data_IF_559373552036
#
_entry.id   IF_559373552036
#
_cell.length_a   1.000
_cell.length_b   1.000
_cell.length_c   1.000
_cell.angle_alpha   90.00
_cell.angle_beta   90.00
_cell.angle_gamma   90.00
#
_symmetry.space_group_name_H-M   'P 1'
#
loop_
_entity.id
_entity.type
_entity.pdbx_description
1 polymer ?
#
# COMPACT_ATOMS: atom_id res chain seq x y z
N UNK A 1 2.92 23.71 32.47
CA UNK A 1 4.50 23.17 31.44
C UNK A 1 3.97 22.20 31.43
N UNK A 2 3.85 21.64 30.39
CA UNK A 2 4.27 21.93 28.44
C UNK A 2 4.07 21.52 27.54
N UNK A 3 2.99 22.05 26.40
CA UNK A 3 2.30 21.78 25.00
C UNK A 3 3.68 21.85 24.27
N UNK A 4 4.83 21.25 24.08
CA UNK A 4 5.95 21.72 22.85
C UNK A 4 6.80 20.47 22.67
N UNK A 5 6.06 19.14 22.48
CA UNK A 5 6.70 17.93 21.97
C UNK A 5 5.73 17.81 20.00
N UNK A 6 4.65 18.94 19.96
CA UNK A 6 4.49 18.90 18.19
C UNK A 6 4.94 19.40 17.39
N UNK A 7 5.21 20.97 17.88
CA UNK A 7 5.57 21.84 17.33
C UNK A 7 7.21 22.07 16.74
N UNK A 8 8.25 21.62 17.88
CA UNK A 8 9.46 21.17 17.60
C UNK A 8 9.78 20.03 17.14
N UNK A 9 8.84 19.58 16.74
CA UNK A 9 9.11 18.00 15.60
C UNK A 9 8.99 18.01 14.67
N UNK A 10 7.80 18.80 14.07
CA UNK A 10 7.05 19.04 13.20
C UNK A 10 8.14 20.67 12.09
N UNK A 11 8.74 21.51 13.46
CA UNK A 11 9.70 22.71 12.29
C UNK A 11 11.02 21.40 12.26
N UNK A 12 11.26 20.99 13.40
CA UNK A 12 12.83 19.78 12.64
C UNK A 12 12.56 19.11 11.53
N UNK A 13 11.51 18.58 10.86
CA UNK A 13 10.93 17.85 10.13
C UNK A 13 10.48 18.36 8.89
N UNK A 14 10.42 20.09 9.12
CA UNK A 14 9.77 20.67 7.67
C UNK A 14 11.76 21.04 7.63
N UNK A 15 12.80 21.57 8.48
CA UNK A 15 13.84 22.07 8.35
C UNK A 15 14.93 20.79 7.68
N UNK A 16 14.36 19.54 7.59
CA UNK A 16 15.16 18.26 7.22
C UNK A 16 14.55 18.49 5.60
N UNK A 17 13.10 18.04 5.51
CA UNK A 17 12.48 18.45 4.02
C UNK A 17 12.94 19.86 2.89
N UNK A 18 13.68 20.76 3.69
CA UNK A 18 14.02 21.79 2.90
C UNK A 18 15.58 21.18 2.15
N UNK A 19 16.06 20.49 2.84
CA UNK A 19 17.30 20.21 2.03
C UNK A 19 17.27 19.39 0.99
N UNK A 20 16.06 18.80 0.80
CA UNK A 20 15.73 18.19 -0.57
C UNK A 20 15.31 18.82 -2.03
N UNK A 21 15.32 18.44 -2.90
CA UNK A 21 14.67 18.76 -4.45
C UNK A 21 13.35 19.33 -4.06
N UNK A 22 12.70 19.68 -4.91
CA UNK A 22 11.42 20.35 -4.72
C UNK A 22 10.33 19.04 -5.19
N UNK A 23 10.74 18.15 -6.34
CA UNK A 23 10.09 16.85 -6.08
C UNK A 23 10.02 16.07 -5.57
N UNK A 24 11.22 15.62 -4.44
CA UNK A 24 11.45 14.79 -3.25
C UNK A 24 10.20 15.25 -2.03
N UNK A 25 10.78 16.84 -2.20
CA UNK A 25 9.52 17.80 -1.20
C UNK A 25 7.64 17.35 -1.57
N UNK A 26 7.73 17.27 -2.95
CA UNK A 26 6.12 17.36 -3.30
C UNK A 26 5.84 15.74 -3.10
N UNK A 27 6.47 14.75 -3.54
CA UNK A 27 6.26 13.51 -3.09
C UNK A 27 6.22 13.05 -1.95
N UNK A 28 6.76 13.52 -0.84
CA UNK A 28 7.29 13.26 0.51
C UNK A 28 5.96 14.28 1.06
N UNK A 29 5.43 15.05 1.10
CA UNK A 29 3.75 15.82 1.35
C UNK A 29 3.05 14.78 0.77
N UNK A 30 2.83 14.32 -0.55
CA UNK A 30 1.71 13.19 -0.54
C UNK A 30 1.87 12.44 0.21
N UNK A 31 2.62 11.67 0.72
CA UNK A 31 3.06 10.46 1.47
C UNK A 31 2.88 10.52 2.81
N UNK A 32 3.23 11.84 3.32
CA UNK A 32 2.81 12.88 4.83
C UNK A 32 1.17 12.68 4.81
N UNK A 33 0.65 13.30 4.16
CA UNK A 33 -0.64 13.36 3.82
C UNK A 33 -1.64 12.14 4.09
N UNK A 34 -1.21 11.24 2.69
CA UNK A 34 -1.23 9.40 2.87
C UNK A 34 -1.49 8.58 4.24
N UNK A 35 -0.57 9.19 5.16
CA UNK A 35 -0.37 8.38 6.31
C UNK A 35 -0.77 8.96 7.49
N UNK A 36 -1.06 10.48 7.37
CA UNK A 36 -1.58 10.91 8.37
C UNK A 36 -0.27 11.34 9.45
N UNK A 37 0.77 11.39 9.04
CA UNK A 37 2.22 11.36 9.39
C UNK A 37 3.21 12.95 8.79
N UNK A 38 2.77 14.19 9.76
CA UNK A 38 4.02 15.25 9.52
C UNK A 38 5.29 14.82 9.64
N UNK A 39 5.87 13.86 10.26
CA UNK A 39 7.23 13.66 10.27
C UNK A 39 7.90 13.07 9.51
N UNK A 40 9.09 14.10 8.86
CA UNK A 40 9.59 13.60 7.73
C UNK A 40 11.45 12.92 8.47
N UNK A 41 12.12 11.74 7.78
CA UNK A 41 13.02 11.25 8.56
C UNK A 41 14.26 11.32 6.67
N UNK A 42 15.26 11.99 7.62
CA UNK A 42 16.41 12.01 6.52
C UNK A 42 16.44 10.86 5.68
N UNK A 43 16.31 9.66 6.50
CA UNK A 43 16.74 7.99 5.88
C UNK A 43 14.95 8.00 4.37
N UNK A 44 14.19 8.45 4.78
CA UNK A 44 13.11 8.18 3.73
C UNK A 44 12.77 9.31 2.75
N UNK A 45 13.69 10.58 2.85
CA UNK A 45 13.66 11.51 1.64
C UNK A 45 15.13 11.05 1.14
N UNK A 46 16.15 10.62 1.63
CA UNK A 46 17.16 9.99 0.83
C UNK A 46 17.20 8.94 0.07
N UNK A 47 15.63 7.92 0.59
CA UNK A 47 15.15 7.05 -0.24
C UNK A 47 14.64 7.12 -1.50
N UNK A 48 13.47 8.45 -1.36
CA UNK A 48 13.00 9.07 -1.90
C UNK A 48 13.96 9.86 -3.11
N UNK A 49 14.62 10.69 -2.47
CA UNK A 49 15.50 11.06 -3.77
C UNK A 49 16.62 10.61 -4.47
N UNK A 50 16.84 8.97 -3.81
CA UNK A 50 17.53 7.97 -4.68
C UNK A 50 16.94 7.08 -5.68
N UNK A 51 15.26 7.20 -5.51
CA UNK A 51 14.79 6.59 -6.50
C UNK A 51 14.51 7.29 -7.67
N UNK A 52 14.19 8.73 -7.60
CA UNK A 52 14.24 9.37 -8.51
C UNK A 52 15.14 9.64 -9.30
N UNK A 53 16.39 9.78 -8.44
CA UNK A 53 17.89 9.64 -9.49
C UNK A 53 17.93 8.16 -10.07
N UNK A 54 17.55 7.21 -9.55
CA UNK A 54 17.35 6.07 -10.53
C UNK A 54 16.66 6.03 -11.53
N UNK A 55 15.39 6.23 -11.20
CA UNK A 55 14.13 6.26 -12.40
C UNK A 55 14.32 7.64 -13.31
N UNK A 56 14.75 8.48 -13.29
CA UNK A 56 15.42 9.77 -13.96
C UNK A 56 16.78 9.18 -15.03
N UNK A 57 17.37 8.75 -14.66
CA UNK A 57 18.39 7.48 -15.62
C UNK A 57 17.83 6.81 -16.52
N UNK A 58 16.57 6.05 -16.62
CA UNK A 58 15.92 5.02 -17.52
C UNK A 58 15.01 5.75 -17.77
N UNK A 59 14.12 6.73 -17.55
CA UNK A 59 12.85 6.96 -17.88
C UNK A 59 12.77 8.10 -17.62
N UNK A 60 12.24 9.30 -18.08
CA UNK A 60 12.09 10.64 -17.62
C UNK A 60 11.05 11.18 -17.59
N UNK A 61 10.24 11.48 -17.11
CA UNK A 61 8.83 12.74 -16.76
C UNK A 61 8.00 11.65 -15.75
N UNK A 62 8.32 10.64 -14.97
CA UNK A 62 7.49 10.36 -14.08
C UNK A 62 6.62 10.88 -13.20
N UNK A 63 5.16 10.71 -13.34
CA UNK A 63 4.77 11.67 -12.69
C UNK A 63 4.83 11.30 -11.34
N UNK A 64 4.31 12.65 -10.43
CA UNK A 64 4.63 12.45 -8.75
C UNK A 64 3.90 11.23 -7.83
N UNK A 65 2.72 11.24 -8.16
CA UNK A 65 1.78 10.10 -8.18
C UNK A 65 2.16 9.01 -8.40
N UNK A 66 2.60 8.69 -9.58
CA UNK A 66 3.08 7.40 -10.02
C UNK A 66 4.58 6.33 -8.97
N UNK A 67 5.35 7.79 -8.16
CA UNK A 67 6.15 7.50 -7.59
C UNK A 67 5.69 7.30 -6.35
N UNK A 68 4.82 8.02 -5.55
CA UNK A 68 4.08 7.83 -4.52
C UNK A 68 3.15 6.24 -4.55
N UNK A 69 2.27 6.00 -5.18
CA UNK A 69 1.93 4.94 -5.17
C UNK A 69 3.13 3.43 -5.28
N UNK A 70 4.17 3.81 -6.24
CA UNK A 70 5.28 2.97 -6.15
C UNK A 70 5.86 3.10 -4.45
N UNK A 71 6.10 4.09 -4.02
CA UNK A 71 6.36 4.15 -2.77
C UNK A 71 5.66 3.18 -1.57
N UNK A 72 3.93 3.49 -1.84
CA UNK A 72 3.15 3.41 -1.07
C UNK A 72 3.07 1.48 -1.31
N UNK A 73 3.10 1.18 -2.50
CA UNK A 73 3.58 -0.17 -2.65
C UNK A 73 4.47 -1.13 -1.81
N UNK A 74 5.62 -0.12 -2.15
CA UNK A 74 6.94 -0.51 -1.53
C UNK A 74 6.57 -0.99 0.24
N UNK A 75 6.12 -0.24 0.82
CA UNK A 75 5.94 0.18 2.32
C UNK A 75 4.84 -1.38 2.66
N UNK A 76 3.94 -1.47 1.71
CA UNK A 76 2.55 -2.49 1.72
C UNK A 76 3.19 -3.32 2.25
N UNK A 77 4.38 -4.05 0.88
CA UNK A 77 5.35 -5.54 0.77
C UNK A 77 5.87 -5.90 1.77
N UNK A 78 6.69 -4.57 2.27
CA UNK A 78 7.71 -5.04 3.67
C UNK A 78 6.58 -4.35 4.78
N UNK A 79 5.46 -4.28 4.59
CA UNK A 79 4.81 -3.75 6.24
C UNK A 79 4.96 -2.96 7.17
N UNK A 80 6.04 -2.12 6.57
CA UNK A 80 6.12 -1.11 6.70
C UNK A 80 5.27 0.41 6.63
N UNK A 81 5.79 1.80 7.57
CA UNK A 81 5.02 2.84 7.00
C UNK A 81 6.15 3.70 6.68
N UNK A 82 5.80 5.17 6.10
CA UNK A 82 6.26 6.28 6.40
C UNK A 82 6.39 6.66 7.87
N UNK A 83 7.41 7.57 8.00
CA UNK A 83 8.74 8.02 7.43
C UNK A 83 9.60 7.42 7.30
N UNK A 84 9.60 5.66 7.51
CA UNK A 84 10.55 4.78 7.60
C UNK A 84 11.14 5.18 6.10
N UNK A 85 12.34 3.79 5.94
CA UNK A 85 13.16 3.91 4.65
C UNK A 85 12.28 2.51 4.12
N UNK A 86 12.09 3.18 2.77
CA UNK A 86 11.04 1.74 1.86
C UNK A 86 12.43 1.17 1.23
N UNK A 87 11.72 0.24 0.74
CA UNK A 87 12.63 -0.77 -0.13
C UNK A 87 12.36 -0.28 -1.78
N UNK A 88 13.87 0.57 -2.03
CA UNK A 88 13.96 1.35 -3.26
C UNK A 88 13.82 0.40 -4.56
N UNK A 89 14.65 -1.02 -4.54
CA UNK A 89 14.21 -2.06 -5.12
C UNK A 89 12.60 -2.52 -6.19
N UNK A 90 11.85 -2.72 -4.60
CA UNK A 90 10.20 -2.69 -4.58
C UNK A 90 9.59 -2.05 -5.56
N UNK A 91 9.81 -0.95 -5.58
CA UNK A 91 9.45 0.54 -5.55
C UNK A 91 9.66 1.05 -7.33
N UNK A 92 11.02 0.33 -7.43
CA UNK A 92 11.20 0.27 -9.07
C UNK A 92 11.03 -0.37 -9.72
N UNK A 93 11.03 -2.03 -9.06
CA UNK A 93 10.37 -3.03 -9.55
C UNK A 93 8.53 -2.71 -10.04
N UNK A 94 8.12 -2.20 -9.25
CA UNK A 94 6.67 -1.85 -9.41
C UNK A 94 5.93 -0.75 -10.49
N UNK A 95 7.53 0.36 -10.55
CA UNK A 95 7.68 1.63 -11.76
C UNK A 95 7.62 0.82 -13.06
N UNK A 96 8.47 -0.47 -12.92
CA UNK A 96 8.85 -1.06 -14.15
C UNK A 96 7.49 -2.12 -14.62
N UNK A 97 6.96 -2.58 -14.15
CA UNK A 97 5.24 -3.11 -14.20
C UNK A 97 4.57 -2.62 -14.81
N UNK A 98 3.85 -1.28 -14.09
CA UNK A 98 3.34 -0.25 -14.27
C UNK A 98 3.56 -0.15 -16.44
N UNK A 99 4.67 0.02 -16.37
CA UNK A 99 5.07 0.48 -18.28
C UNK A 99 4.44 -0.39 -18.90
N UNK A 100 5.35 -2.25 -18.45
CA UNK A 100 4.75 -3.10 -19.54
C UNK A 100 3.37 -3.50 -19.58
N UNK A 101 2.60 -2.95 -18.56
CA UNK A 101 1.21 -2.99 -18.35
C UNK A 101 0.83 -1.96 -19.17
N UNK A 102 1.27 -0.61 -19.31
CA UNK A 102 0.44 0.17 -20.04
C UNK A 102 0.71 0.25 -21.53
N UNK A 103 2.03 -0.21 -21.59
CA UNK A 103 2.07 -0.84 -23.06
C UNK A 103 1.33 -2.08 -23.77
N UNK A 104 0.79 -3.16 -23.36
CA UNK A 104 -0.06 -4.23 -23.98
C UNK A 104 -1.22 -3.48 -23.60
N UNK A 105 -1.60 -2.77 -22.35
CA UNK A 105 -3.31 -1.87 -22.57
C UNK A 105 -3.37 -1.42 -23.86
N UNK A 106 -2.36 -0.14 -24.57
CA UNK A 106 -2.94 0.45 -25.47
C UNK A 106 -2.85 -0.16 -26.79
N UNK A 107 -3.09 -1.51 -26.49
CA UNK A 107 -3.08 -2.77 -27.75
C UNK A 107 -4.53 -3.40 -27.74
N UNK A 108 -5.60 -3.17 -26.76
CA UNK A 108 -6.45 -4.09 -26.08
C UNK A 108 -8.16 -2.82 -26.82
N UNK A 109 -8.90 -3.05 -27.04
CA UNK A 109 -10.11 -2.15 -27.31
C UNK A 109 -10.70 -2.13 -26.18
N UNK A 110 -11.56 -0.79 -26.15
CA UNK A 110 -12.27 -1.07 -24.82
C UNK A 110 -13.32 -1.84 -24.40
N UNK A 111 -13.89 -2.66 -25.28
CA UNK A 111 -14.80 -3.87 -24.82
C UNK A 111 -13.77 -4.96 -24.44
N UNK A 112 -12.83 -5.02 -24.36
CA UNK A 112 -11.59 -6.26 -23.80
C UNK A 112 -12.00 -5.35 -21.97
N UNK A 113 -11.35 -4.21 -22.26
CA UNK A 113 -11.10 -3.51 -21.12
C UNK A 113 -12.49 -3.12 -19.78
N UNK A 114 -13.57 -2.67 -21.23
CA UNK A 114 -14.98 -3.44 -20.17
C UNK A 114 -15.15 -4.44 -19.26
N UNK A 115 -14.85 -5.52 -20.26
CA UNK A 115 -14.77 -7.02 -19.66
C UNK A 115 -14.55 -7.38 -18.27
N UNK A 116 -12.90 -6.89 -18.55
CA UNK A 116 -11.92 -6.89 -17.31
C UNK A 116 -12.37 -5.97 -16.06
N UNK A 117 -12.76 -5.23 -16.05
CA UNK A 117 -13.23 -3.86 -15.37
C UNK A 117 -14.52 -5.04 -14.35
N UNK A 118 -15.75 -4.82 -15.27
CA UNK A 118 -16.47 -6.15 -14.81
C UNK A 118 -16.54 -7.39 -14.56
N UNK A 119 -14.98 -8.50 -14.45
CA UNK A 119 -14.88 -9.54 -14.16
C UNK A 119 -13.86 -9.15 -12.53
N UNK A 120 -13.89 -7.81 -12.71
CA UNK A 120 -12.52 -7.49 -11.61
C UNK A 120 -13.88 -7.23 -10.20
N UNK A 121 -14.71 -6.62 -11.00
CA UNK A 121 -15.65 -6.01 -9.78
C UNK A 121 -16.46 -7.11 -8.97
N UNK A 122 -16.86 -7.85 -9.78
CA UNK A 122 -17.56 -9.67 -9.64
C UNK A 122 -16.59 -10.54 -8.56
N UNK A 123 -15.44 -9.89 -8.96
CA UNK A 123 -13.94 -10.70 -7.65
C UNK A 123 -14.03 -10.44 -6.61
N UNK A 124 -14.12 -8.58 -6.41
CA UNK A 124 -14.13 -7.77 -5.36
C UNK A 124 -15.65 -8.47 -4.45
N UNK A 125 -16.39 -8.63 -5.06
CA UNK A 125 -17.70 -8.57 -4.16
C UNK A 125 -17.53 -9.82 -3.73
N UNK A 126 -17.01 -10.78 -4.58
CA UNK A 126 -16.26 -12.07 -3.75
C UNK A 126 -15.84 -11.95 -3.05
N UNK A 127 -14.75 -11.26 -3.28
CA UNK A 127 -14.18 -11.07 -1.19
C UNK A 127 -14.58 -10.29 -0.52
N UNK A 128 -15.28 -9.26 -0.62
CA UNK A 128 -15.70 -8.82 -0.01
C UNK A 128 -17.28 -9.73 1.10
N UNK A 129 -17.86 -10.96 0.25
CA UNK A 129 -18.05 -11.75 0.70
C UNK A 129 -17.86 -12.61 1.98
N UNK A 130 -15.99 -13.27 1.20
CA UNK A 130 -15.15 -14.07 2.07
C UNK A 130 -14.80 -13.58 3.27
N UNK A 131 -14.53 -11.94 3.32
CA UNK A 131 -13.75 -11.18 4.45
C UNK A 131 -14.75 -11.42 5.61
N UNK A 132 -15.98 -11.24 5.26
CA UNK A 132 -16.99 -10.69 5.85
C UNK A 132 -17.15 -12.32 6.60
N UNK A 133 -17.45 -13.35 5.90
CA UNK A 133 -17.36 -15.01 6.43
C UNK A 133 -16.06 -14.90 7.08
N UNK A 134 -15.16 -14.59 6.89
CA UNK A 134 -13.42 -15.09 7.94
C UNK A 134 -13.51 -14.22 9.28
N UNK A 135 -14.09 -12.77 8.97
CA UNK A 135 -14.20 -11.80 10.09
C UNK A 135 -14.77 -12.56 11.36
N UNK A 136 -16.15 -13.13 10.58
CA UNK A 136 -17.03 -13.78 11.67
C UNK A 136 -16.82 -15.10 12.11
N UNK A 137 -16.32 -15.99 11.15
CA UNK A 137 -15.60 -17.44 11.91
C UNK A 137 -14.43 -16.53 12.91
N UNK A 138 -13.50 -16.02 13.34
CA UNK A 138 -12.32 -14.98 14.27
C UNK A 138 -13.54 -14.71 15.30
N UNK A 139 -14.65 -13.79 15.07
CA UNK A 139 -15.31 -13.77 16.30
C UNK A 139 -15.79 -14.96 16.89
N UNK A 140 -16.14 -15.45 15.83
CA UNK A 140 -17.02 -16.27 16.66
C UNK A 140 -16.01 -17.70 17.23
N UNK A 141 -14.70 -17.56 17.37
CA UNK A 141 -13.53 -18.43 17.31
C UNK A 141 -13.03 -18.06 18.58
N UNK A 142 -13.00 -16.61 18.56
CA UNK A 142 -12.56 -15.90 19.54
C UNK A 142 -13.67 -15.83 21.00
N UNK A 143 -15.24 -15.66 20.72
CA UNK A 143 -16.14 -15.52 21.67
C UNK A 143 -16.13 -17.48 22.35
N UNK A 144 -15.00 -18.02 21.65
CA UNK A 144 -15.13 -19.36 22.42
C UNK A 144 -13.76 -19.67 23.71
N UNK A 145 -13.15 -18.49 23.36
CA UNK A 145 -11.14 -18.45 24.56
C UNK A 145 -11.91 -18.29 25.97
N UNK A 146 -13.32 -18.85 26.30
CA UNK A 146 -13.81 -18.03 27.62
C UNK A 146 -14.72 -19.29 28.29
N UNK A 147 -15.54 -19.76 27.51
CA UNK A 147 -16.85 -20.54 27.99
C UNK A 147 -16.97 -21.85 28.01
N UNK A 148 -16.37 -22.99 27.39
CA UNK A 148 -16.47 -24.27 27.26
C UNK A 148 -14.98 -24.86 27.45
N UNK A 149 -15.00 -25.59 28.53
CA UNK A 149 -14.62 -26.77 29.25
C UNK A 149 -13.71 -27.87 27.96
N UNK A 150 -14.57 -27.84 26.90
CA UNK A 150 -14.20 -29.26 26.10
C UNK A 150 -13.41 -28.79 24.92
N UNK A 151 -13.00 -27.72 24.66
CA UNK A 151 -12.06 -27.25 23.83
C UNK A 151 -10.16 -26.71 23.98
N UNK A 152 -9.83 -27.62 23.76
CA UNK A 152 -8.24 -26.86 24.25
C UNK A 152 -7.74 -25.48 23.57
N UNK A 153 -7.18 -25.19 24.49
CA UNK A 153 -6.53 -23.48 24.34
C UNK A 153 -5.99 -23.71 23.16
N UNK A 154 -5.15 -25.13 22.96
CA UNK A 154 -3.96 -25.22 22.12
C UNK A 154 -4.70 -25.64 20.64
N UNK A 155 -6.10 -25.47 20.05
CA UNK A 155 -6.51 -25.86 18.69
C UNK A 155 -7.16 -24.31 18.47
N UNK A 156 -7.39 -23.27 19.60
CA UNK A 156 -7.92 -22.14 19.30
C UNK A 156 -6.99 -21.05 18.69
N UNK A 157 -5.60 -21.20 19.90
CA UNK A 157 -4.63 -20.22 19.30
C UNK A 157 -4.23 -20.62 17.82
N UNK A 158 -4.04 -21.51 17.39
CA UNK A 158 -3.26 -21.84 15.79
C UNK A 158 -4.47 -21.64 14.99
N UNK A 159 -6.12 -21.89 15.13
CA UNK A 159 -6.70 -21.60 14.54
C UNK A 159 -7.15 -20.11 13.89
N UNK A 160 -6.93 -19.25 15.06
CA UNK A 160 -7.37 -17.68 15.07
C UNK A 160 -6.16 -17.46 14.20
N UNK A 161 -4.55 -17.75 14.03
CA UNK A 161 -3.48 -17.57 13.82
C UNK A 161 -3.88 -17.68 11.94
N UNK A 162 -4.17 -18.77 11.76
CA UNK A 162 -4.38 -19.78 10.33
C UNK A 162 -5.74 -18.50 9.80
N UNK A 163 -6.59 -18.38 10.58
CA UNK A 163 -8.10 -17.37 10.47
C UNK A 163 -7.15 -15.73 9.90
N UNK A 164 -6.73 -15.39 10.67
CA UNK A 164 -5.93 -13.85 10.41
C UNK A 164 -5.59 -14.10 9.35
N UNK A 165 -4.06 -14.81 8.93
CA UNK A 165 -2.96 -14.82 7.94
C UNK A 165 -4.26 -15.35 6.71
N UNK A 166 -5.28 -15.92 6.78
CA UNK A 166 -6.04 -15.82 5.84
C UNK A 166 -6.97 -14.58 5.12
N UNK A 167 -7.44 -13.51 6.60
CA UNK A 167 -7.73 -12.52 6.21
C UNK A 167 -6.63 -11.33 5.49
N UNK A 168 -5.44 -11.51 6.12
CA UNK A 168 -4.30 -10.71 5.49
C UNK A 168 -4.00 -10.70 3.97
N UNK A 169 -3.97 -12.21 3.65
CA UNK A 169 -3.88 -12.63 2.24
C UNK A 169 -4.98 -12.50 1.04
N UNK A 170 -6.16 -12.48 1.68
CA UNK A 170 -7.67 -11.70 1.04
C UNK A 170 -7.19 -10.52 0.92
N UNK A 171 -7.10 -9.58 1.85
CA UNK A 171 -7.01 -8.39 2.03
C UNK A 171 -5.52 -7.89 1.08
N UNK A 172 -4.24 -8.88 0.95
CA UNK A 172 -3.74 -8.36 -0.45
C UNK A 172 -4.17 -8.45 -1.81
N UNK A 173 -5.20 -9.64 -1.96
CA UNK A 173 -5.81 -10.22 -3.56
C UNK A 173 -6.54 -8.91 -3.68
N UNK A 174 -7.64 -7.84 -2.63
CA UNK A 174 -8.10 -6.76 -2.97
C UNK A 174 -7.15 -5.65 -3.24
N UNK A 175 -6.49 -5.72 -2.57
CA UNK A 175 -5.48 -4.19 -2.90
C UNK A 175 -4.95 -4.52 -4.32
N UNK A 176 -4.45 -5.84 -4.83
CA UNK A 176 -4.24 -5.52 -5.91
C UNK A 176 -5.47 -5.93 -7.08
N UNK A 177 -6.44 -6.11 -7.07
CA UNK A 177 -7.72 -6.77 -7.89
C UNK A 177 -8.07 -5.04 -8.21
N UNK A 178 -8.04 -4.59 -6.64
CA UNK A 178 -8.66 -2.96 -6.96
C UNK A 178 -7.22 -1.94 -7.74
N UNK A 179 -6.37 -1.92 -7.91
CA UNK A 179 -4.98 -1.40 -8.24
C UNK A 179 -5.59 -1.71 -9.85
N UNK A 180 -5.73 -3.04 -9.74
CA UNK A 180 -6.00 -3.48 -11.80
C UNK A 180 -6.79 -3.11 -12.07
N UNK A 181 -7.75 -3.07 -11.20
CA UNK A 181 -9.56 -2.37 -11.58
C UNK A 181 -8.92 -0.33 -12.16
N UNK A 182 -8.46 0.35 -11.37
CA UNK A 182 -7.77 1.64 -11.44
C UNK A 182 -7.56 1.72 -12.91
N UNK A 183 -6.00 0.91 -12.70
CA UNK A 183 -5.59 0.30 -13.85
C UNK A 183 -5.89 0.19 -15.24
N UNK A 184 -7.23 -0.55 -15.37
CA UNK A 184 -8.27 -0.95 -16.40
C UNK A 184 -8.76 0.30 -16.90
N UNK A 185 -9.68 1.14 -15.53
CA UNK A 185 -10.22 1.87 -16.01
C UNK A 185 -9.59 3.65 -16.57
N UNK A 186 -8.37 3.28 -16.38
CA UNK A 186 -7.35 4.96 -16.67
C UNK A 186 -7.33 4.61 -17.96
N UNK A 187 -7.48 3.70 -18.43
CA UNK A 187 -7.20 2.94 -20.08
C UNK A 187 -8.45 2.79 -20.86
N UNK A 188 -9.97 3.01 -20.10
CA UNK A 188 -11.10 2.84 -21.09
C UNK A 188 -11.47 4.23 -22.04
#
# INVERSE_FOLDING_TARGET
MGYFGTVQSAIASNKTLLRYSERTQSIAKELAQQYNDALHTDVALQAIDNLIAQIDKTKLNISIEDFSKAIIHSYSIKNIQYPQRFDTYIAMQYLNKIDSIKVDMNTKNSGWLSQKISEIEKHLDRISLVKLQLAKNLKDLQSQNGGHLWIDTDFIEPATETLQASLEQVQDLEDRLYLLNLTYQDHL
#
